data_IF_329279864307
#
_entry.id   IF_329279864307
#
_cell.length_a   1.000
_cell.length_b   1.000
_cell.length_c   1.000
_cell.angle_alpha   90.00
_cell.angle_beta   90.00
_cell.angle_gamma   90.00
#
_symmetry.space_group_name_H-M   'P 1'
#
loop_
_entity.id
_entity.type
_entity.pdbx_description
1 polymer ?
#
# COMPACT_ATOMS: atom_id res chain seq x y z
N UNK A 1 -15.64 24.01 4.92
CA UNK A 1 -14.38 23.21 3.92
C UNK A 1 -14.58 21.48 4.01
N UNK A 2 -15.19 20.68 3.69
CA UNK A 2 -14.72 19.35 3.52
C UNK A 2 -13.67 19.10 3.46
N UNK A 3 -12.72 18.33 4.39
CA UNK A 3 -11.60 18.13 4.46
C UNK A 3 -11.47 16.94 3.89
N UNK A 4 -12.25 16.65 2.62
CA UNK A 4 -11.88 14.77 2.12
C UNK A 4 -10.25 14.39 1.69
N UNK A 5 -9.79 14.44 2.74
CA UNK A 5 -8.10 13.39 2.75
C UNK A 5 -9.05 12.14 2.01
N UNK A 6 -8.65 11.85 0.86
CA UNK A 6 -9.54 10.65 0.37
C UNK A 6 -8.72 9.63 0.57
N UNK A 7 -9.95 8.30 1.34
CA UNK A 7 -9.51 7.43 1.88
C UNK A 7 -8.35 6.73 1.82
N UNK A 8 -7.57 6.82 0.52
CA UNK A 8 -6.59 6.15 0.19
C UNK A 8 -5.31 6.80 1.00
N UNK A 9 -5.32 8.20 1.59
CA UNK A 9 -4.73 8.29 2.32
C UNK A 9 -4.77 8.55 3.30
N UNK A 10 -5.68 7.90 4.68
CA UNK A 10 -5.97 6.98 5.30
C UNK A 10 -5.21 6.04 5.57
N UNK A 11 -5.80 4.79 4.66
CA UNK A 11 -5.24 3.93 4.23
C UNK A 11 -3.52 3.52 3.98
N UNK A 12 -2.63 4.62 3.85
CA UNK A 12 -1.53 4.47 3.77
C UNK A 12 -0.83 4.27 5.14
N UNK A 13 -1.16 4.04 6.28
CA UNK A 13 -0.73 4.02 7.64
C UNK A 13 -1.07 2.12 8.27
N UNK A 14 -2.05 1.45 7.43
CA UNK A 14 -2.58 0.52 7.21
C UNK A 14 -1.05 -0.16 6.48
N UNK A 15 -0.56 0.14 5.82
CA UNK A 15 0.71 -0.70 4.98
C UNK A 15 2.08 -1.26 5.78
N UNK A 16 1.70 -0.17 6.64
CA UNK A 16 3.42 -0.18 8.03
C UNK A 16 3.13 -0.68 9.31
N UNK A 17 2.40 -1.20 9.86
CA UNK A 17 1.63 -1.03 10.98
C UNK A 17 2.76 -0.94 12.32
N UNK A 18 3.16 -0.61 13.29
CA UNK A 18 3.99 -0.74 13.95
C UNK A 18 4.11 -1.55 15.59
N UNK A 19 2.75 -1.95 15.51
CA UNK A 19 2.32 -2.73 16.62
C UNK A 19 2.31 -4.20 16.41
N UNK A 20 3.01 -5.23 17.08
CA UNK A 20 2.65 -6.76 16.53
C UNK A 20 1.39 -6.84 16.52
N UNK A 21 0.13 -6.56 16.91
CA UNK A 21 -1.34 -7.07 17.18
C UNK A 21 -1.64 -6.74 15.78
N UNK A 22 -1.39 -5.34 15.03
CA UNK A 22 -2.06 -4.71 13.82
C UNK A 22 -1.29 -5.79 12.80
N UNK A 23 -0.09 -6.30 12.62
CA UNK A 23 0.90 -7.11 11.93
C UNK A 23 0.17 -8.77 12.09
N UNK A 24 -0.15 -8.66 12.77
CA UNK A 24 -0.75 -10.50 13.53
C UNK A 24 -1.97 -10.06 12.94
N UNK A 25 -3.09 -9.08 12.51
CA UNK A 25 -4.17 -9.04 12.12
C UNK A 25 -4.28 -8.94 10.69
N UNK A 26 -3.29 -7.92 10.12
CA UNK A 26 -3.41 -7.86 8.63
C UNK A 26 -2.76 -9.64 8.06
N UNK A 27 -1.94 -10.16 8.60
CA UNK A 27 -1.08 -11.50 8.30
C UNK A 27 -2.46 -12.12 8.66
N UNK A 28 -3.32 -12.39 9.75
CA UNK A 28 -4.66 -13.43 9.92
C UNK A 28 -5.46 -12.90 8.27
N UNK A 29 -5.72 -11.38 7.82
CA UNK A 29 -6.36 -11.41 6.75
C UNK A 29 -5.93 -11.79 5.68
N UNK A 30 -4.40 -12.07 5.30
CA UNK A 30 -3.57 -12.56 4.32
C UNK A 30 -3.84 -14.12 4.40
N UNK A 31 -4.33 -14.83 5.30
CA UNK A 31 -4.51 -16.21 5.80
C UNK A 31 -5.66 -16.63 5.61
N UNK A 32 -6.69 -15.93 5.83
CA UNK A 32 -8.01 -15.90 5.44
C UNK A 32 -8.10 -16.02 3.83
N UNK A 33 -7.82 -14.64 3.45
CA UNK A 33 -8.18 -14.66 1.99
C UNK A 33 -7.17 -15.94 0.99
N UNK A 34 -5.96 -16.51 1.13
CA UNK A 34 -5.63 -17.45 0.83
C UNK A 34 -5.98 -18.75 0.72
N UNK A 35 -7.21 -18.85 2.05
CA UNK A 35 -7.66 -20.15 2.26
C UNK A 35 -9.05 -20.04 1.70
N UNK A 36 -9.62 -19.24 1.07
CA UNK A 36 -10.68 -19.05 0.07
C UNK A 36 -10.65 -20.32 -1.52
N UNK A 37 -9.12 -19.74 -1.49
CA UNK A 37 -8.95 -20.62 -2.47
C UNK A 37 -8.74 -22.25 -2.45
N UNK A 38 -9.84 -23.13 -3.01
CA UNK A 38 -10.23 -23.91 -2.58
C UNK A 38 -9.23 -25.37 -2.78
N UNK A 39 -7.67 -25.02 -3.61
CA UNK A 39 -7.11 -25.40 -4.49
C UNK A 39 -5.39 -25.85 -3.37
N UNK A 40 -5.76 -24.49 -2.47
CA UNK A 40 -4.65 -24.07 -2.13
C UNK A 40 -4.96 -24.01 -0.39
N UNK A 41 -6.23 -24.67 0.48
CA UNK A 41 -6.33 -24.55 1.33
C UNK A 41 -6.08 -25.58 2.48
N UNK A 42 -5.80 -26.35 2.17
CA UNK A 42 -4.96 -28.10 2.56
C UNK A 42 -3.08 -27.56 2.56
N UNK A 43 -2.37 -26.71 2.10
CA UNK A 43 -1.36 -26.00 1.70
C UNK A 43 -0.74 -25.42 3.26
N UNK A 44 0.41 -25.61 3.80
CA UNK A 44 0.63 -24.69 5.02
C UNK A 44 0.57 -23.36 4.69
N UNK A 45 1.18 -22.58 5.18
CA UNK A 45 0.36 -21.22 4.71
C UNK A 45 2.05 -20.34 4.30
N UNK A 46 2.98 -20.96 4.71
CA UNK A 46 4.37 -20.40 3.51
C UNK A 46 4.02 -21.08 1.87
N UNK A 47 3.36 -22.26 1.83
CA UNK A 47 3.69 -22.95 0.38
C UNK A 47 2.13 -22.21 0.19
N UNK A 48 1.30 -21.68 0.59
CA UNK A 48 0.55 -20.60 -0.06
C UNK A 48 0.84 -19.72 -1.06
N UNK A 49 1.84 -18.94 -0.14
CA UNK A 49 2.11 -17.60 -0.62
C UNK A 49 3.19 -18.00 -1.56
N UNK A 50 4.14 -18.96 -1.15
CA UNK A 50 4.79 -19.36 -2.51
C UNK A 50 3.82 -19.50 -4.09
N UNK A 51 3.22 -20.82 -3.73
CA UNK A 51 2.36 -21.05 -4.69
C UNK A 51 1.55 -19.74 -5.50
N UNK A 52 0.98 -18.71 -5.15
CA UNK A 52 0.59 -17.59 -5.93
C UNK A 52 1.40 -16.54 -5.53
N UNK A 53 2.68 -16.73 -5.20
CA UNK A 53 3.79 -15.63 -5.44
C UNK A 53 3.77 -14.93 -4.73
N UNK A 54 2.82 -14.61 -3.16
CA UNK A 54 2.64 -13.76 -2.81
C UNK A 54 3.71 -13.36 -1.50
N UNK A 55 4.40 -12.42 -0.73
CA UNK A 55 5.39 -11.94 -0.17
C UNK A 55 4.40 -12.09 1.31
N UNK A 56 5.41 -12.37 2.02
CA UNK A 56 4.62 -12.57 3.53
C UNK A 56 4.80 -10.66 3.80
N UNK A 57 4.05 -10.50 5.22
CA UNK A 57 3.93 -8.86 5.11
C UNK A 57 5.19 -8.33 5.94
N UNK A 58 6.01 -8.71 6.24
CA UNK A 58 7.64 -8.62 6.72
C UNK A 58 8.47 -8.37 5.76
N UNK A 59 8.52 -8.72 4.36
CA UNK A 59 9.17 -9.24 3.70
C UNK A 59 8.75 -7.30 2.54
N UNK A 60 7.40 -7.61 2.87
CA UNK A 60 6.72 -6.85 2.36
C UNK A 60 7.36 -5.02 2.75
N UNK A 61 7.28 -4.90 4.43
CA UNK A 61 7.61 -3.78 5.01
C UNK A 61 9.31 -3.76 4.73
N UNK A 62 9.98 -4.72 4.79
CA UNK A 62 11.88 -4.59 4.68
C UNK A 62 12.14 -3.82 3.12
N UNK A 63 10.90 -3.92 1.98
CA UNK A 63 11.09 -3.37 0.64
C UNK A 63 10.16 -2.37 0.85
N UNK A 64 9.67 -1.54 1.81
CA UNK A 64 8.91 -0.60 1.76
C UNK A 64 9.82 0.56 2.13
N UNK A 65 10.59 -0.43 3.19
CA UNK A 65 12.03 0.91 4.33
C UNK A 65 12.88 1.19 3.55
N UNK A 66 12.99 -0.32 2.58
CA UNK A 66 14.48 -0.31 1.64
C UNK A 66 14.09 0.98 0.74
N UNK A 67 13.14 1.18 0.25
CA UNK A 67 12.00 1.97 -0.89
C UNK A 67 12.37 3.50 -0.72
N UNK A 68 11.67 3.49 1.02
CA UNK A 68 11.96 4.94 1.23
C UNK A 68 13.52 5.41 1.70
N UNK A 69 14.44 4.37 2.11
CA UNK A 69 16.04 4.96 1.92
C UNK A 69 16.71 5.39 0.44
N UNK A 70 16.19 4.17 -0.37
CA UNK A 70 16.78 5.17 -1.65
C UNK A 70 16.27 5.76 -1.98
N UNK A 71 14.91 6.80 -1.52
CA UNK A 71 14.17 7.57 -2.25
C UNK A 71 15.18 9.01 -1.50
N UNK A 72 15.64 8.70 -0.07
CA UNK A 72 15.93 9.45 0.71
C UNK A 72 17.64 10.10 0.05
N UNK A 73 18.07 8.83 0.03
CA UNK A 73 19.36 8.83 -1.01
C UNK A 73 19.82 9.33 -2.04
N UNK A 74 18.30 9.23 -2.95
CA UNK A 74 18.85 9.79 -4.27
C UNK A 74 17.99 11.17 -4.36
N UNK A 75 17.50 11.93 -3.23
CA UNK A 75 16.60 12.83 -3.02
C UNK A 75 15.29 13.01 -3.80
N UNK A 76 14.77 12.12 -4.06
CA UNK A 76 13.18 11.68 -4.71
C UNK A 76 12.39 11.87 -3.94
N UNK A 77 12.51 12.34 -2.69
CA UNK A 77 11.57 12.29 -1.95
C UNK A 77 11.18 13.63 -2.05
N UNK A 78 11.62 14.61 -2.77
CA UNK A 78 10.94 15.70 -3.05
C UNK A 78 10.47 16.19 -3.57
N UNK A 79 9.19 15.75 -3.43
CA UNK A 79 7.38 15.80 -4.30
C UNK A 79 7.30 17.43 -3.55
N UNK A 80 7.47 18.48 -4.51
CA UNK A 80 5.91 19.59 -4.62
C UNK A 80 5.14 19.46 -4.77
N UNK A 81 4.27 18.76 -3.63
CA UNK A 81 2.96 18.86 -3.60
C UNK A 81 1.78 19.81 -4.03
N UNK A 82 2.87 21.19 -4.12
CA UNK A 82 1.52 22.32 -4.54
C UNK A 82 1.75 22.36 -5.98
N UNK A 83 2.91 21.79 -6.64
CA UNK A 83 2.93 21.84 -8.02
C UNK A 83 2.60 21.00 -8.72
N UNK A 84 2.29 19.65 -8.11
CA UNK A 84 1.36 18.22 -8.47
C UNK A 84 -0.09 18.28 -8.44
N UNK A 85 -0.26 19.37 -7.42
CA UNK A 85 -1.90 19.37 -7.41
C UNK A 85 -2.47 19.86 -8.02
N UNK A 86 -1.77 21.29 -8.38
CA UNK A 86 -2.45 22.17 -9.21
C UNK A 86 -2.01 21.41 -10.63
N UNK A 87 -1.11 21.03 -11.02
CA UNK A 87 -1.35 20.13 -12.37
C UNK A 87 -2.01 19.12 -12.53
N UNK A 88 -2.51 18.76 -11.44
CA UNK A 88 -3.63 17.97 -10.91
C UNK A 88 -4.97 18.47 -12.02
N UNK A 89 -5.45 19.51 -10.78
CA UNK A 89 -6.37 19.93 -11.20
C UNK A 89 -6.74 20.71 -12.63
N UNK A 90 -5.30 21.27 -12.96
CA UNK A 90 -5.66 22.25 -14.51
C UNK A 90 -5.48 20.59 -15.62
N UNK A 91 -5.05 19.51 -15.39
CA UNK A 91 -5.69 18.35 -16.36
C UNK A 91 -7.21 17.61 -16.51
N UNK A 92 -7.78 18.37 -15.54
CA UNK A 92 -9.16 18.09 -15.28
C UNK A 92 -10.26 19.22 -15.79
N UNK A 93 -9.48 20.22 -16.67
CA UNK A 93 -10.41 21.16 -17.33
C UNK A 93 -11.34 20.23 -18.26
N UNK A 94 -12.53 20.19 -17.78
CA UNK A 94 -13.70 19.26 -18.38
C UNK A 94 -14.54 20.72 -18.91
N UNK A 95 -14.28 21.48 -18.33
CA UNK A 95 -15.20 22.78 -18.68
C UNK A 95 -14.79 24.02 -19.85
N UNK A 96 -14.39 23.85 -20.87
CA UNK A 96 -14.79 24.68 -21.95
C UNK A 96 -16.22 25.24 -21.69
N UNK A 97 -16.41 26.58 -21.35
CA UNK A 97 -17.45 26.89 -21.95
C UNK A 97 -16.99 28.08 -22.41
N UNK A 98 -18.15 28.65 -23.85
CA UNK A 98 -17.93 30.15 -24.27
C UNK A 98 -18.53 30.78 -23.63
#
# INVERSE_FOLDING_TARGET
TSLVIPHLEYAVQVWNPIQKKEISDLEGVQRRATKIITELRNLSYQDRLKKIELTNSEERRMRGDLIEQIKKVKKLDIVDWHHRLRNLSESYNTRSHN
#
